data_IF_522891954080
#
_entry.id   IF_522891954080
#
_cell.length_a   1.000
_cell.length_b   1.000
_cell.length_c   1.000
_cell.angle_alpha   90.00
_cell.angle_beta   90.00
_cell.angle_gamma   90.00
#
_symmetry.space_group_name_H-M   'P 1'
#
loop_
_entity.id
_entity.type
_entity.pdbx_description
1 polymer ?
#
# COMPACT_ATOMS: atom_id res chain seq x y z
N UNK A 1 50.43 -5.57 -20.30
CA UNK A 1 49.58 -6.84 -18.79
C UNK A 1 48.27 -7.75 -19.75
N UNK A 2 48.27 -8.56 -19.21
CA UNK A 2 46.99 -9.73 -19.28
C UNK A 2 45.70 -9.38 -18.91
N UNK A 3 44.89 -9.49 -19.40
CA UNK A 3 43.11 -8.85 -18.85
C UNK A 3 43.12 -9.81 -17.87
N UNK A 4 42.20 -9.13 -17.42
CA UNK A 4 41.64 -10.99 -16.13
C UNK A 4 40.33 -11.43 -16.57
N UNK A 5 40.82 -12.89 -15.99
CA UNK A 5 40.05 -13.64 -16.65
C UNK A 5 38.50 -13.29 -16.40
N UNK A 6 37.78 -14.04 -17.17
CA UNK A 6 36.24 -13.56 -17.49
C UNK A 6 35.52 -14.80 -16.39
N UNK A 7 34.80 -13.85 -15.30
CA UNK A 7 33.93 -14.95 -14.91
C UNK A 7 33.24 -15.40 -15.30
N UNK A 8 33.07 -17.22 -14.42
CA UNK A 8 32.14 -18.35 -15.46
C UNK A 8 30.48 -18.05 -15.43
N UNK A 9 29.87 -17.73 -16.36
CA UNK A 9 28.28 -17.32 -16.49
C UNK A 9 27.73 -18.30 -15.75
N UNK A 10 26.93 -17.49 -14.51
CA UNK A 10 26.13 -18.83 -13.64
C UNK A 10 25.21 -19.33 -14.47
N UNK A 11 24.92 -20.55 -14.23
CA UNK A 11 24.02 -21.20 -14.78
C UNK A 11 22.35 -20.78 -14.75
N UNK A 12 21.15 -20.69 -15.02
CA UNK A 12 20.44 -19.58 -14.61
C UNK A 12 20.09 -21.15 -13.22
N UNK A 13 20.08 -20.52 -12.25
CA UNK A 13 19.13 -21.16 -10.97
C UNK A 13 17.99 -22.18 -11.32
N UNK A 14 17.23 -21.77 -12.37
CA UNK A 14 15.86 -22.24 -12.56
C UNK A 14 15.98 -22.77 -14.10
N UNK A 15 15.45 -24.17 -13.95
CA UNK A 15 14.94 -24.27 -16.21
C UNK A 15 13.76 -23.61 -16.49
N UNK A 16 13.18 -23.51 -17.74
CA UNK A 16 12.60 -22.31 -18.00
C UNK A 16 10.70 -23.19 -17.44
N UNK A 17 10.89 -24.21 -17.57
CA UNK A 17 9.40 -25.05 -16.72
C UNK A 17 9.26 -24.08 -15.48
N UNK A 18 10.62 -24.62 -14.77
CA UNK A 18 10.35 -24.21 -13.16
C UNK A 18 10.54 -22.83 -13.12
N UNK A 19 10.84 -21.57 -13.99
CA UNK A 19 10.60 -20.53 -14.00
C UNK A 19 9.23 -20.05 -14.46
N UNK A 20 8.52 -20.37 -15.41
CA UNK A 20 7.09 -20.61 -15.64
C UNK A 20 5.87 -20.82 -14.52
N UNK A 21 6.60 -21.73 -14.03
CA UNK A 21 5.56 -22.50 -12.84
C UNK A 21 5.99 -21.40 -11.57
N UNK A 22 6.68 -20.84 -11.18
CA UNK A 22 7.34 -19.80 -10.07
C UNK A 22 6.15 -18.54 -10.49
N UNK A 23 6.15 -17.87 -12.07
CA UNK A 23 6.03 -17.30 -11.81
C UNK A 23 4.33 -16.78 -12.15
N UNK A 24 3.62 -18.53 -12.29
CA UNK A 24 1.86 -19.02 -12.19
C UNK A 24 2.04 -18.75 -10.88
N UNK A 25 2.86 -19.32 -9.74
CA UNK A 25 2.61 -18.92 -8.50
C UNK A 25 2.55 -17.93 -7.76
N UNK A 26 3.77 -16.92 -8.19
CA UNK A 26 3.43 -15.59 -8.13
C UNK A 26 2.21 -14.52 -8.72
N UNK A 27 1.60 -14.62 -9.79
CA UNK A 27 0.56 -14.25 -10.15
C UNK A 27 -0.53 -14.47 -9.01
N UNK A 28 -0.48 -15.97 -8.79
CA UNK A 28 -1.67 -16.09 -8.25
C UNK A 28 -2.02 -16.13 -6.61
N UNK A 29 -0.50 -16.06 -5.73
CA UNK A 29 -0.63 -15.83 -4.46
C UNK A 29 -0.04 -14.67 -4.23
N UNK A 30 0.30 -13.72 -5.06
CA UNK A 30 1.41 -12.45 -4.79
C UNK A 30 3.14 -12.88 -4.58
N UNK A 31 3.82 -12.02 -4.23
CA UNK A 31 5.41 -12.09 -4.19
C UNK A 31 4.71 -11.83 -2.51
N UNK A 32 5.47 -13.14 -1.71
CA UNK A 32 5.20 -12.91 -0.07
C UNK A 32 5.99 -11.86 0.10
N UNK A 33 7.43 -11.21 0.35
CA UNK A 33 7.36 -9.77 0.48
C UNK A 33 6.70 -8.46 0.35
N UNK A 34 6.30 -8.77 -0.32
CA UNK A 34 5.06 -7.43 -0.94
C UNK A 34 3.96 -7.61 0.11
N UNK A 35 3.09 -6.78 0.97
CA UNK A 35 2.07 -6.61 1.49
C UNK A 35 1.47 -7.08 1.03
N UNK A 36 0.13 -7.46 0.96
CA UNK A 36 -0.94 -7.81 0.11
C UNK A 36 -1.55 -6.57 -0.54
N UNK A 37 -1.70 -6.55 -1.55
CA UNK A 37 -1.72 -5.23 -2.20
C UNK A 37 -3.06 -4.65 -1.71
N UNK A 38 -2.90 -3.82 -0.53
CA UNK A 38 -3.77 -3.01 0.12
C UNK A 38 -5.28 -2.00 -0.76
N UNK A 39 -6.19 -3.18 -1.32
CA UNK A 39 -7.06 -1.97 -2.14
C UNK A 39 -7.37 -1.38 -2.67
N UNK A 40 -5.83 -0.75 -3.71
CA UNK A 40 -5.79 0.25 -4.02
C UNK A 40 -6.11 0.23 -5.72
N UNK A 41 -7.74 1.01 -5.00
CA UNK A 41 -8.56 1.13 -6.03
C UNK A 41 -7.87 1.48 -7.71
N UNK A 42 -8.32 0.56 -8.65
CA UNK A 42 -7.90 1.06 -10.05
C UNK A 42 -7.57 1.96 -10.64
N UNK A 43 -7.04 2.81 -11.01
CA UNK A 43 -6.72 4.21 -11.86
C UNK A 43 -7.71 4.48 -12.46
N UNK A 44 -8.89 5.31 -12.41
CA UNK A 44 -10.07 5.59 -13.85
C UNK A 44 -9.05 6.43 -14.57
N UNK A 45 -9.62 5.69 -15.80
CA UNK A 45 -9.19 6.67 -16.70
C UNK A 45 -9.67 7.78 -17.36
N UNK A 46 -9.19 9.32 -18.01
CA UNK A 46 -9.81 10.19 -18.15
C UNK A 46 -10.67 9.52 -19.78
N UNK A 47 -11.82 10.11 -19.16
CA UNK A 47 -13.03 10.45 -20.66
C UNK A 47 -12.45 10.98 -21.83
N UNK A 48 -13.26 10.30 -22.86
CA UNK A 48 -12.61 11.16 -24.64
C UNK A 48 -12.54 12.80 -24.63
N UNK A 49 -14.01 12.69 -23.39
CA UNK A 49 -13.87 14.77 -23.56
C UNK A 49 -13.34 15.41 -22.36
N UNK A 50 -12.37 14.45 -21.85
CA UNK A 50 -11.58 15.07 -20.81
C UNK A 50 -10.38 15.28 -21.56
N UNK A 51 -9.78 13.95 -22.34
CA UNK A 51 -8.95 13.73 -23.13
C UNK A 51 -8.73 15.42 -24.16
N UNK A 52 -9.88 15.48 -24.85
CA UNK A 52 -10.11 16.58 -25.89
C UNK A 52 -9.63 17.69 -25.71
N UNK A 53 -9.57 18.09 -24.16
CA UNK A 53 -9.47 19.83 -23.72
C UNK A 53 -8.73 19.54 -23.01
N UNK A 54 -7.32 20.35 -22.83
CA UNK A 54 -6.61 20.55 -21.68
C UNK A 54 -6.64 21.01 -20.33
N UNK A 55 -7.89 21.66 -20.70
CA UNK A 55 -8.87 22.36 -19.28
C UNK A 55 -9.23 21.62 -18.62
N UNK A 56 -10.18 20.37 -19.10
CA UNK A 56 -10.82 19.61 -18.09
C UNK A 56 -9.67 18.29 -18.03
N UNK A 57 -8.79 18.09 -18.63
CA UNK A 57 -7.73 17.17 -18.43
C UNK A 57 -6.99 17.28 -17.34
N UNK A 58 -6.79 18.78 -17.30
CA UNK A 58 -5.90 19.42 -16.12
C UNK A 58 -6.78 19.09 -14.48
N UNK A 59 -8.20 19.63 -15.01
CA UNK A 59 -8.92 19.28 -13.85
C UNK A 59 -9.21 18.18 -13.15
N UNK A 60 -9.52 17.27 -14.53
CA UNK A 60 -9.50 15.82 -13.75
C UNK A 60 -8.20 15.23 -13.15
N UNK A 61 -6.28 15.37 -13.91
CA UNK A 61 -5.46 15.10 -12.93
C UNK A 61 -5.34 15.79 -11.76
N UNK A 62 -5.76 17.19 -11.36
CA UNK A 62 -5.54 17.63 -10.19
C UNK A 62 -7.30 16.82 -8.82
N UNK A 63 -8.05 16.42 -9.88
CA UNK A 63 -8.87 15.26 -8.76
C UNK A 63 -8.43 14.19 -8.43
N UNK A 64 -8.04 13.51 -9.66
CA UNK A 64 -6.93 12.33 -9.35
C UNK A 64 -6.08 12.28 -8.10
N UNK A 65 -5.00 12.99 -7.90
CA UNK A 65 -3.93 13.40 -7.43
C UNK A 65 -4.30 13.94 -5.63
N UNK A 66 -5.41 14.75 -5.77
CA UNK A 66 -6.08 14.54 -4.36
C UNK A 66 -6.73 13.62 -3.81
N UNK A 67 -7.12 12.62 -4.46
CA UNK A 67 -7.91 11.29 -4.07
C UNK A 67 -6.78 10.24 -4.11
N UNK A 68 -6.18 10.20 -4.35
CA UNK A 68 -4.81 9.06 -3.86
C UNK A 68 -4.49 9.80 -2.73
N UNK A 69 -4.04 11.15 -2.79
CA UNK A 69 -3.35 11.64 -1.49
C UNK A 69 -4.80 11.24 -0.36
N UNK A 70 -5.13 11.76 -0.51
CA UNK A 70 -6.86 11.79 0.53
C UNK A 70 -7.01 9.51 0.89
N UNK A 71 -6.74 8.95 -0.43
CA UNK A 71 -6.58 7.55 -0.21
C UNK A 71 -5.22 7.04 0.90
N UNK A 72 -4.24 7.79 0.46
CA UNK A 72 -2.71 7.39 1.50
C UNK A 72 -3.43 7.80 3.07
N UNK A 73 -3.74 8.92 2.94
CA UNK A 73 -4.42 9.97 3.97
C UNK A 73 -5.37 8.93 4.80
N UNK A 74 -6.12 8.41 4.59
CA UNK A 74 -7.16 7.35 5.03
C UNK A 74 -6.61 6.50 5.91
N UNK A 75 -5.64 5.87 5.83
CA UNK A 75 -4.63 5.29 6.74
C UNK A 75 -4.99 5.55 8.52
N UNK A 76 -4.76 6.95 8.92
CA UNK A 76 -5.17 7.49 10.05
C UNK A 76 -6.51 7.43 10.90
N UNK A 77 -7.75 6.54 9.50
CA UNK A 77 -8.68 6.39 10.55
C UNK A 77 -8.53 5.00 11.04
N UNK A 78 -7.40 4.09 11.02
CA UNK A 78 -7.27 2.66 11.29
C UNK A 78 -6.69 3.21 12.48
N UNK A 79 -6.52 4.09 13.21
CA UNK A 79 -5.49 4.04 14.49
C UNK A 79 -6.57 3.65 15.86
N UNK A 80 -7.29 4.12 16.25
CA UNK A 80 -8.53 3.04 16.72
C UNK A 80 -8.30 1.61 16.95
N UNK A 81 -8.60 0.87 15.70
CA UNK A 81 -8.36 -0.23 15.91
C UNK A 81 -6.80 -0.85 16.00
N UNK A 82 -6.08 -0.34 15.56
CA UNK A 82 -4.57 -1.02 15.49
C UNK A 82 -4.43 -0.06 17.19
N UNK A 83 -4.43 0.63 17.58
CA UNK A 83 -4.38 0.31 19.74
C UNK A 83 -5.14 -0.49 20.01
N UNK A 84 -6.51 -1.26 19.70
CA UNK A 84 -7.14 -2.13 20.52
C UNK A 84 -6.06 -4.01 19.83
N UNK A 85 -5.68 -3.71 18.55
CA UNK A 85 -4.77 -4.84 18.22
C UNK A 85 -3.68 -4.91 19.16
N UNK A 86 -2.70 -3.97 18.99
CA UNK A 86 -1.30 -3.46 19.50
C UNK A 86 -1.84 -4.38 21.14
N UNK A 87 -2.71 -3.58 21.83
CA UNK A 87 -3.30 -3.76 23.44
C UNK A 87 -3.59 -5.17 23.44
N UNK A 88 -4.11 -6.00 22.58
CA UNK A 88 -4.66 -7.18 22.91
C UNK A 88 -3.16 -8.23 22.31
N UNK A 89 -2.46 -7.85 21.27
CA UNK A 89 -1.14 -8.52 21.25
C UNK A 89 0.07 -8.47 22.21
N UNK A 90 -0.41 -7.39 22.68
CA UNK A 90 0.39 -7.11 24.52
C UNK A 90 0.06 -8.22 25.68
N UNK A 91 -1.61 -8.60 25.49
CA UNK A 91 -2.07 -9.24 26.93
C UNK A 91 -1.82 -10.61 26.31
N UNK A 92 -2.04 -10.96 25.14
CA UNK A 92 -2.20 -12.30 24.53
C UNK A 92 -0.51 -13.26 24.62
N UNK A 93 0.20 -12.49 24.47
CA UNK A 93 1.64 -12.71 24.35
C UNK A 93 2.61 -13.44 23.59
N UNK A 94 1.34 -13.45 22.27
CA UNK A 94 1.81 -13.52 20.77
C UNK A 94 2.66 -13.04 19.92
N UNK A 95 3.27 -11.91 20.48
CA UNK A 95 4.16 -11.22 20.28
C UNK A 95 4.92 -10.84 21.18
N UNK A 96 6.32 -10.32 21.26
CA UNK A 96 7.60 -10.12 22.05
C UNK A 96 7.30 -9.00 22.26
N UNK A 97 7.65 -8.47 23.41
CA UNK A 97 7.93 -7.40 24.33
C UNK A 97 8.27 -5.62 22.75
N UNK A 98 9.50 -6.02 22.56
CA UNK A 98 10.26 -5.42 21.55
C UNK A 98 8.82 -5.36 20.22
N UNK A 99 8.46 -6.09 19.87
CA UNK A 99 7.71 -6.09 18.62
C UNK A 99 6.25 -5.41 18.62
N UNK A 100 5.68 -5.03 19.90
CA UNK A 100 4.94 -4.42 20.74
C UNK A 100 5.67 -2.98 21.14
N UNK A 101 6.47 -2.56 21.68
CA UNK A 101 6.73 -1.32 22.06
C UNK A 101 7.09 -0.63 20.27
N UNK A 102 7.63 -1.74 19.13
CA UNK A 102 8.02 -0.66 17.94
C UNK A 102 6.40 -0.38 17.55
N UNK A 103 5.30 -1.30 17.54
CA UNK A 103 4.50 -0.98 17.29
C UNK A 103 3.59 0.29 17.94
N UNK A 104 3.78 0.56 19.29
CA UNK A 104 3.54 1.60 19.92
C UNK A 104 4.28 2.68 19.37
N UNK A 105 5.17 3.02 19.18
CA UNK A 105 6.20 3.99 18.96
C UNK A 105 5.86 4.37 17.32
N UNK A 106 5.32 2.98 16.31
CA UNK A 106 4.71 3.33 14.86
C UNK A 106 3.87 3.94 14.81
N UNK A 107 2.49 3.50 15.89
CA UNK A 107 1.65 4.38 15.89
C UNK A 107 1.04 5.72 16.92
N UNK A 108 2.15 6.13 17.64
CA UNK A 108 2.48 7.57 17.60
C UNK A 108 2.70 8.49 16.78
N UNK A 109 3.48 7.92 15.87
CA UNK A 109 3.87 8.72 14.60
C UNK A 109 2.65 8.87 13.49
N UNK A 110 1.86 7.67 13.79
CA UNK A 110 0.85 8.10 12.69
C UNK A 110 -0.45 8.96 13.53
N UNK A 111 -0.41 8.91 14.57
CA UNK A 111 -1.10 9.82 15.93
C UNK A 111 -0.67 11.79 15.11
N UNK A 112 0.67 11.62 15.08
CA UNK A 112 1.37 12.64 14.79
C UNK A 112 1.38 13.34 13.36
N UNK A 113 1.28 12.34 12.65
CA UNK A 113 0.83 12.59 11.19
C UNK A 113 -0.88 12.67 11.37
N UNK A 114 -1.69 12.38 11.97
CA UNK A 114 -3.30 12.86 12.30
C UNK A 114 -3.66 14.29 12.90
N UNK A 115 -2.49 14.16 13.89
CA UNK A 115 -2.95 15.98 13.92
C UNK A 115 -2.20 17.02 13.13
N UNK A 116 -1.15 16.60 12.29
CA UNK A 116 -0.72 17.14 11.14
C UNK A 116 -1.70 17.70 10.30
N UNK A 117 -2.17 16.55 9.53
CA UNK A 117 -3.38 16.60 8.56
C UNK A 117 -4.33 17.78 9.07
N UNK A 118 -4.75 17.37 10.45
CA UNK A 118 -5.98 18.22 10.62
C UNK A 118 -5.62 19.90 10.74
N UNK A 119 -4.59 19.87 10.91
CA UNK A 119 -4.11 21.46 11.05
C UNK A 119 -3.45 21.71 9.88
N UNK A 120 -3.12 21.54 8.98
CA UNK A 120 -2.27 21.66 7.98
C UNK A 120 -2.71 21.23 6.44
N UNK A 121 -3.96 20.40 6.50
CA UNK A 121 -4.63 20.08 5.40
C UNK A 121 -6.05 19.23 5.47
N UNK A 122 -6.72 20.24 6.55
CA UNK A 122 -7.99 19.26 6.77
C UNK A 122 -8.83 18.42 5.17
N UNK A 123 -8.72 18.94 4.42
CA UNK A 123 -9.14 18.60 3.13
C UNK A 123 -8.64 17.03 2.55
N UNK A 124 -7.29 16.88 3.11
CA UNK A 124 -6.96 15.63 2.68
C UNK A 124 -7.42 14.96 3.32
N UNK A 125 -7.84 14.90 4.84
CA UNK A 125 -9.00 14.03 5.61
C UNK A 125 -10.41 13.11 5.08
N UNK A 126 -10.43 11.70 5.25
CA UNK A 126 -11.79 11.58 4.43
C UNK A 126 -12.77 12.00 5.40
N UNK A 127 -13.46 12.53 4.98
CA UNK A 127 -14.97 13.16 5.09
C UNK A 127 -15.86 11.86 5.10
N UNK A 128 -15.42 11.24 6.83
CA UNK A 128 -16.38 9.78 7.21
C UNK A 128 -17.30 9.41 5.98
N UNK A 129 -17.13 7.73 4.93
CA UNK A 129 -18.11 7.05 5.09
C UNK A 129 -16.84 6.19 4.69
N UNK A 130 -16.61 4.59 5.25
CA UNK A 130 -15.68 3.62 4.81
C UNK A 130 -16.52 3.00 4.17
N UNK A 131 -16.22 3.01 2.98
CA UNK A 131 -16.77 2.13 1.60
C UNK A 131 -16.68 0.67 1.99
N UNK A 132 -17.33 -0.06 3.24
CA UNK A 132 -17.37 -1.35 3.38
C UNK A 132 -17.77 -2.05 1.89
N UNK A 133 -16.65 -3.22 1.37
CA UNK A 133 -16.95 -3.60 0.70
C UNK A 133 -17.46 -4.93 0.78
N UNK A 134 -19.19 -4.75 0.36
CA UNK A 134 -20.10 -5.52 0.04
C UNK A 134 -19.56 -6.23 -1.08
N UNK A 135 -18.89 -7.50 -0.91
CA UNK A 135 -18.51 -8.54 -2.01
C UNK A 135 -19.60 -9.56 -1.74
N UNK A 136 -20.67 -9.42 -2.47
CA UNK A 136 -22.08 -10.04 -2.40
C UNK A 136 -21.03 -11.79 -3.00
N UNK A 137 -21.15 -12.38 -2.88
CA UNK A 137 -20.42 -13.68 -3.55
C UNK A 137 -22.03 -14.32 -4.34
N UNK A 138 -21.88 -14.89 -5.44
CA UNK A 138 -22.42 -15.76 -6.09
C UNK A 138 -22.61 -17.33 -5.82
#
# INVERSE_FOLDING_TARGET
MPAPPAAPAEKPAYSVAEAQMLMQVMAEQGDPRQPPAGGLKPRESASPAQLADPAAYAAFEDQHARAEIQAWASGVQQIPQMREQIEQAGQSGERSSVEIDEARAALEQLEMLQSRLQREAPELLPSGTPVSGSATKP
#
